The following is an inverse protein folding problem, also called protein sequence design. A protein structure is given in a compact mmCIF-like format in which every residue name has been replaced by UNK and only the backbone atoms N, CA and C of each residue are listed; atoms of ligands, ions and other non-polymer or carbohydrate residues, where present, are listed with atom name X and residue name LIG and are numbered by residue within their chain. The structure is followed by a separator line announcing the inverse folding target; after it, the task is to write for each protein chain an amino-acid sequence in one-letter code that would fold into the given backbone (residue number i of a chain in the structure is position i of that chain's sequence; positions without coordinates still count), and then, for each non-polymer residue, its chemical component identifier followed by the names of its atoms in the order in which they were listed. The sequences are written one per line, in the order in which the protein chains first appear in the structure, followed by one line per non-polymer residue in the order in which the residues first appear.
data_IF_197163605216
#
_entry.id   IF_197163605216
#
_cell.length_a   1.000
_cell.length_b   1.000
_cell.length_c   1.000
_cell.angle_alpha   90.00
_cell.angle_beta   90.00
_cell.angle_gamma   90.00
#
_symmetry.space_group_name_H-M   'P 1'
#
loop_
_entity.id
_entity.type
_entity.pdbx_description
1 polymer ?
#
# COMPACT_ATOMS: atom_id res chain seq x y z
N UNK A 1 6.64 -13.57 1.50
CA UNK A 1 7.89 -12.66 1.44
C UNK A 1 8.10 -11.60 0.37
N UNK A 2 8.78 -10.31 0.76
CA UNK A 2 9.01 -9.49 -0.68
C UNK A 2 10.62 -9.25 -0.89
N UNK A 3 10.51 -9.37 -1.87
CA UNK A 3 12.46 -9.07 -1.82
C UNK A 3 12.36 -7.83 -2.98
N UNK A 4 13.53 -7.34 -2.12
CA UNK A 4 14.15 -6.17 -3.62
C UNK A 4 14.38 -6.67 -4.74
N UNK A 5 13.79 -5.78 -5.70
CA UNK A 5 13.83 -5.64 -7.40
C UNK A 5 12.73 -6.77 -7.39
N UNK A 6 11.92 -7.16 -6.89
CA UNK A 6 10.77 -7.77 -6.86
C UNK A 6 10.07 -6.77 -7.27
N UNK A 7 8.37 -7.40 -8.26
CA UNK A 7 7.58 -6.34 -8.32
C UNK A 7 6.61 -6.64 -6.99
N UNK A 8 6.27 -5.35 -6.32
CA UNK A 8 4.95 -5.68 -5.46
C UNK A 8 3.97 -6.33 -5.69
N UNK A 9 2.80 -7.23 -4.91
CA UNK A 9 1.93 -7.79 -5.08
C UNK A 9 0.39 -6.66 -5.34
N UNK A 10 0.39 -7.01 -6.57
CA UNK A 10 -0.92 -6.50 -6.38
C UNK A 10 -2.06 -6.61 -5.73
N UNK A 11 -2.61 -5.60 -5.20
CA UNK A 11 -4.09 -5.66 -4.14
C UNK A 11 -4.87 -4.38 -4.90
N UNK A 12 -6.07 -4.98 -4.69
CA UNK A 12 -7.22 -3.82 -4.26
C UNK A 12 -8.10 -3.65 -2.47
N UNK A 13 -8.07 -2.77 -2.21
CA UNK A 13 -7.97 -2.31 -0.41
C UNK A 13 -8.86 -1.16 -0.32
N UNK A 14 -10.11 -1.87 0.71
CA UNK A 14 -10.46 -0.22 0.89
C UNK A 14 -9.98 0.65 1.67
N UNK A 15 -10.18 2.52 1.83
CA UNK A 15 -9.43 3.15 2.65
C UNK A 15 -10.15 4.29 3.09
N UNK A 16 -9.52 5.23 3.41
CA UNK A 16 -10.25 6.10 4.45
C UNK A 16 -10.98 7.22 3.33
N UNK A 17 -10.36 7.24 1.86
CA UNK A 17 -10.46 7.96 0.44
C UNK A 17 -11.39 7.31 0.20
N UNK A 18 -11.91 6.03 0.05
CA UNK A 18 -12.81 4.79 -1.22
C UNK A 18 -11.66 3.84 -1.64
N UNK A 19 -12.10 3.18 -2.78
CA UNK A 19 -11.51 1.98 -3.32
C UNK A 19 -10.05 2.77 -3.45
N UNK A 20 -8.89 1.67 -3.30
CA UNK A 20 -7.11 1.64 -3.89
C UNK A 20 -6.99 0.70 -4.76
N UNK A 21 -6.44 0.67 -5.89
CA UNK A 21 -5.71 -0.63 -6.77
C UNK A 21 -4.45 0.25 -7.08
N UNK A 22 -3.54 -0.90 -6.46
CA UNK A 22 -2.14 -0.46 -6.79
C UNK A 22 -1.53 -0.46 -8.30
N UNK A 23 -2.05 -1.15 -9.12
CA UNK A 23 -1.75 -0.75 -10.55
C UNK A 23 -2.28 0.39 -10.84
N UNK A 24 -3.28 0.97 -10.45
CA UNK A 24 -3.68 2.38 -10.74
C UNK A 24 -2.82 3.29 -10.23
N UNK A 25 -2.55 2.74 -9.00
CA UNK A 25 -1.38 3.91 -8.25
C UNK A 25 -0.31 4.16 -8.98
N UNK A 26 0.64 3.09 -9.51
CA UNK A 26 1.53 2.86 -10.39
C UNK A 26 1.83 3.53 -11.34
N UNK A 27 0.46 4.08 -12.36
CA UNK A 27 0.71 4.52 -13.25
C UNK A 27 0.32 5.96 -13.05
N UNK A 28 0.32 6.95 -11.70
CA UNK A 28 0.78 8.17 -11.32
C UNK A 28 2.04 8.43 -11.11
N UNK A 29 2.62 7.79 -10.46
CA UNK A 29 3.98 7.55 -9.68
C UNK A 29 4.24 6.82 -8.76
N UNK A 30 5.40 6.60 -8.35
CA UNK A 30 6.18 5.77 -7.09
C UNK A 30 5.46 5.94 -6.26
N UNK A 31 5.20 4.89 -5.23
CA UNK A 31 4.35 4.65 -4.20
C UNK A 31 5.30 4.46 -3.29
N UNK A 32 4.77 4.45 -2.10
CA UNK A 32 5.59 4.17 -0.41
C UNK A 32 4.21 3.82 -0.09
N UNK A 33 4.41 2.25 0.68
CA UNK A 33 3.07 1.95 1.39
C UNK A 33 4.10 1.87 2.70
N UNK A 34 3.62 2.12 3.55
CA UNK A 34 4.11 1.58 5.37
C UNK A 34 2.79 1.14 5.93
N UNK A 35 2.57 0.04 6.60
CA UNK A 35 1.60 -0.52 7.70
C UNK A 35 2.39 0.19 9.34
N UNK A 36 1.60 0.08 9.72
CA UNK A 36 1.22 0.70 11.27
C UNK A 36 0.44 -0.39 12.59
N UNK A 37 1.03 -0.72 13.41
CA UNK A 37 0.41 -1.95 14.02
C UNK A 37 -1.30 -1.90 14.69
N UNK A 38 -1.53 -0.70 15.22
CA UNK A 38 -2.58 -0.24 15.83
C UNK A 38 -3.25 1.05 15.61
N UNK A 39 -4.44 1.65 15.17
CA UNK A 39 -5.17 2.46 15.23
C UNK A 39 -4.63 3.47 16.78
N UNK A 40 -4.57 4.52 17.32
CA UNK A 40 -5.00 4.81 19.08
C UNK A 40 -4.14 3.81 19.97
N UNK A 41 -2.99 3.67 19.86
CA UNK A 41 -2.09 3.38 20.30
C UNK A 41 -0.18 3.89 20.39
N UNK A 42 -0.17 4.47 21.67
CA UNK A 42 0.95 5.18 21.97
C UNK A 42 2.25 4.12 21.93
N UNK A 43 3.27 4.47 20.88
CA UNK A 43 4.36 3.45 20.32
C UNK A 43 5.20 3.06 21.47
#
# INVERSE_FOLDING_TARGET
MVATGERAPVFRAESTQGPVDLEELLTRGPVVLYFFPKANTPG
#
